data_IF_303158884828
#
_entry.id   IF_303158884828
#
_cell.length_a   1.000
_cell.length_b   1.000
_cell.length_c   1.000
_cell.angle_alpha   90.00
_cell.angle_beta   90.00
_cell.angle_gamma   90.00
#
_symmetry.space_group_name_H-M   'P 1'
#
loop_
_entity.id
_entity.type
_entity.pdbx_description
1 polymer ?
#
# COMPACT_ATOMS: atom_id res chain seq x y z
N UNK A 1 8.91 -2.19 37.21
CA UNK A 1 8.07 -3.59 37.44
C UNK A 1 9.15 -4.81 38.42
N UNK A 2 8.26 -5.32 39.18
CA UNK A 2 8.94 -6.29 40.30
C UNK A 2 9.09 -5.21 41.86
N UNK A 3 8.76 -5.01 42.04
CA UNK A 3 7.98 -4.42 43.18
C UNK A 3 7.20 -5.81 44.44
N UNK A 4 7.33 -5.39 45.77
CA UNK A 4 6.45 -6.30 46.31
C UNK A 4 4.98 -6.73 45.97
N UNK A 5 4.69 -5.36 45.29
CA UNK A 5 3.20 -5.25 44.88
C UNK A 5 3.11 -4.76 43.71
N UNK A 6 3.69 -5.23 42.47
CA UNK A 6 3.90 -4.27 41.43
C UNK A 6 1.89 -4.14 40.09
N UNK A 7 2.29 -3.06 39.78
CA UNK A 7 0.89 -2.79 39.29
C UNK A 7 0.98 -3.92 37.79
N UNK A 8 2.37 -4.23 37.24
CA UNK A 8 2.16 -5.63 36.51
C UNK A 8 3.41 -6.32 36.53
N UNK A 9 2.63 -7.65 37.19
CA UNK A 9 3.10 -8.35 37.66
C UNK A 9 4.01 -9.20 36.26
N UNK A 10 5.31 -9.93 36.50
CA UNK A 10 6.12 -10.81 35.50
C UNK A 10 5.04 -11.97 35.33
N UNK A 11 4.93 -12.20 34.08
CA UNK A 11 3.72 -13.59 34.05
C UNK A 11 2.92 -13.55 33.98
N UNK A 12 1.78 -12.29 34.37
CA UNK A 12 0.90 -12.37 34.05
C UNK A 12 -0.03 -11.25 33.42
N UNK A 13 -1.02 -11.82 32.60
CA UNK A 13 -2.08 -10.93 32.19
C UNK A 13 -2.31 -9.29 32.60
N UNK A 14 -2.10 -8.49 31.89
CA UNK A 14 -2.11 -7.44 32.13
C UNK A 14 -2.57 -6.39 30.85
N UNK A 15 -3.65 -5.51 31.28
CA UNK A 15 -4.38 -4.42 30.45
C UNK A 15 -3.77 -3.69 29.65
N UNK A 16 -2.50 -3.77 30.00
CA UNK A 16 -2.02 -2.52 29.30
C UNK A 16 -1.88 -1.15 29.45
N UNK A 17 -2.22 -1.09 30.47
CA UNK A 17 -3.19 0.48 31.38
C UNK A 17 -3.92 0.60 32.23
N UNK A 18 -4.06 1.39 32.78
CA UNK A 18 -4.95 1.54 34.36
C UNK A 18 -6.32 1.15 34.22
N UNK A 19 -7.39 1.39 33.86
CA UNK A 19 -8.75 1.39 33.37
C UNK A 19 -9.53 0.33 32.64
N UNK A 20 -9.34 -0.05 31.36
CA UNK A 20 -10.13 -0.65 30.25
C UNK A 20 -9.12 -1.26 30.14
N UNK A 21 -8.85 -2.52 29.06
CA UNK A 21 -7.89 -2.42 28.21
C UNK A 21 -7.54 -1.42 27.10
N UNK A 22 -6.20 -1.14 26.89
CA UNK A 22 -6.20 0.18 25.94
C UNK A 22 -6.54 -0.81 24.88
N UNK A 23 -6.99 0.36 23.51
CA UNK A 23 -7.53 -0.62 22.28
C UNK A 23 -6.35 0.17 21.36
N UNK A 24 -6.61 -0.97 20.18
CA UNK A 24 -5.38 -0.82 19.12
C UNK A 24 -6.87 -1.06 17.83
N UNK A 25 -6.73 -0.01 16.95
CA UNK A 25 -6.93 0.41 15.87
C UNK A 25 -6.88 0.28 14.73
N UNK A 26 -6.74 -0.72 13.63
CA UNK A 26 -6.18 -0.74 12.11
C UNK A 26 -7.09 -0.79 11.19
N UNK A 27 -7.17 0.15 10.25
CA UNK A 27 -8.16 0.44 8.98
C UNK A 27 -7.30 -0.48 7.96
N UNK A 28 -6.61 -1.04 8.04
CA UNK A 28 -6.32 -2.36 7.10
C UNK A 28 -5.14 -3.65 7.92
N UNK A 29 -4.79 -4.40 6.93
CA UNK A 29 -4.64 -5.24 7.93
C UNK A 29 -2.87 -4.81 7.89
N UNK A 30 -2.42 -5.55 9.52
CA UNK A 30 -0.94 -5.21 9.59
C UNK A 30 -0.54 -6.61 10.07
N UNK A 31 0.95 -6.26 10.09
CA UNK A 31 1.73 -7.44 10.38
C UNK A 31 2.45 -6.89 11.16
N UNK A 32 2.27 -7.96 12.57
CA UNK A 32 3.09 -7.70 13.90
C UNK A 32 4.46 -8.64 14.14
N UNK A 33 4.84 -8.20 14.15
CA UNK A 33 6.13 -9.43 14.67
C UNK A 33 6.04 -10.51 13.73
N UNK A 34 5.40 -10.22 12.32
CA UNK A 34 5.48 -11.39 10.93
C UNK A 34 4.17 -11.93 11.50
N UNK A 35 3.10 -11.62 12.52
CA UNK A 35 1.95 -12.34 12.08
C UNK A 35 1.21 -11.45 11.81
N UNK A 36 0.29 -12.32 10.92
CA UNK A 36 -0.79 -11.08 10.17
C UNK A 36 -2.08 -10.50 11.57
N UNK A 37 -2.24 -9.04 11.79
CA UNK A 37 -3.39 -8.93 12.30
C UNK A 37 -4.54 -7.98 11.47
N UNK A 38 -5.93 -9.25 11.02
CA UNK A 38 -6.74 -8.30 10.29
C UNK A 38 -7.16 -6.83 10.21
N UNK A 39 -7.45 -6.51 9.84
CA UNK A 39 -8.22 -4.73 9.81
C UNK A 39 -9.71 -5.07 10.70
N UNK A 40 -9.36 -4.01 11.52
CA UNK A 40 -10.32 -4.09 13.26
C UNK A 40 -9.89 -3.45 14.48
N UNK A 41 -10.75 -3.39 15.40
CA UNK A 41 -10.26 -2.79 16.47
C UNK A 41 -10.30 -3.84 17.87
N UNK A 42 -9.01 -4.01 18.59
CA UNK A 42 -8.82 -5.14 19.23
C UNK A 42 -8.50 -4.34 20.50
N UNK A 43 -8.75 -4.98 21.99
CA UNK A 43 -8.11 -4.88 22.83
C UNK A 43 -6.59 -5.45 23.15
N UNK A 44 -5.96 -4.53 23.41
CA UNK A 44 -4.03 -5.18 23.73
C UNK A 44 -4.34 -5.37 25.19
N UNK A 45 -3.66 -6.41 25.28
CA UNK A 45 -3.08 -7.25 26.62
C UNK A 45 -1.67 -7.52 26.26
N UNK A 46 -0.90 -7.66 27.51
CA UNK A 46 0.80 -7.77 27.92
C UNK A 46 0.71 -8.94 28.56
N UNK A 47 1.51 -9.94 28.76
CA UNK A 47 2.40 -10.70 30.11
C UNK A 47 3.89 -10.23 29.95
N UNK A 48 4.21 -9.76 30.83
CA UNK A 48 5.20 -8.33 31.09
C UNK A 48 5.80 -9.56 31.42
N UNK A 49 7.63 -9.72 30.89
CA UNK A 49 8.82 -10.32 31.71
C UNK A 49 10.12 -9.87 31.76
N UNK A 50 10.60 -10.12 31.85
CA UNK A 50 12.16 -9.35 32.04
C UNK A 50 12.97 -9.35 30.75
N UNK A 51 12.96 -10.16 30.17
CA UNK A 51 13.24 -9.92 28.04
C UNK A 51 12.31 -10.18 27.22
N UNK A 52 11.49 -10.79 27.57
CA UNK A 52 10.33 -11.09 26.62
C UNK A 52 8.70 -10.75 27.03
N UNK A 53 8.61 -9.80 26.18
CA UNK A 53 6.84 -9.88 27.00
C UNK A 53 6.05 -10.68 25.97
N UNK A 54 4.42 -11.07 26.36
CA UNK A 54 3.53 -11.71 25.23
C UNK A 54 2.53 -10.51 24.86
N UNK A 55 2.70 -9.77 23.62
CA UNK A 55 1.94 -8.89 22.99
C UNK A 55 0.87 -9.70 22.99
N UNK A 56 -0.67 -9.21 23.26
CA UNK A 56 -1.75 -9.96 22.67
C UNK A 56 -2.76 -8.88 21.78
N UNK A 57 -3.29 -9.11 21.13
CA UNK A 57 -4.27 -8.57 20.30
C UNK A 57 -5.75 -9.30 20.64
N UNK A 58 -6.71 -9.04 21.38
CA UNK A 58 -7.84 -9.48 21.64
C UNK A 58 -9.18 -8.77 20.90
N UNK A 59 -9.92 -9.98 20.68
CA UNK A 59 -11.31 -9.43 20.03
C UNK A 59 -12.05 -8.94 20.49
N UNK A 60 -12.49 -9.07 22.06
CA UNK A 60 -13.36 -8.79 22.62
C UNK A 60 -12.94 -7.06 23.42
N UNK A 61 -13.40 -5.80 22.92
CA UNK A 61 -13.15 -5.07 22.80
C UNK A 61 -13.29 -4.18 24.85
N UNK A 62 -13.91 -4.95 25.60
CA UNK A 62 -14.52 -4.40 26.61
C UNK A 62 -13.77 -5.18 27.89
N UNK A 63 -12.80 -6.08 27.24
CA UNK A 63 -12.33 -7.43 27.83
C UNK A 63 -11.77 -6.63 29.16
N UNK A 64 -11.86 -7.05 30.55
CA UNK A 64 -10.99 -7.10 31.73
C UNK A 64 -10.20 -7.85 31.84
N UNK A 65 -8.53 -7.62 32.21
CA UNK A 65 -7.97 -8.77 32.22
C UNK A 65 -8.04 -9.75 33.27
N UNK A 66 -9.08 -9.83 34.08
CA UNK A 66 -9.31 -11.08 35.15
C UNK A 66 -10.38 -11.86 33.94
N UNK A 67 -9.74 -13.50 34.18
CA UNK A 67 -10.22 -14.40 33.31
C UNK A 67 -11.45 -14.84 34.82
N UNK A 68 -12.51 -15.61 33.95
CA UNK A 68 -13.42 -16.41 34.21
C UNK A 68 -15.17 -15.52 34.79
N UNK A 69 -14.59 -14.20 34.27
CA UNK A 69 -15.91 -13.35 34.45
C UNK A 69 -16.40 -13.19 33.16
N UNK A 70 -17.96 -12.55 33.71
CA UNK A 70 -18.49 -12.62 31.63
C UNK A 70 -17.97 -11.56 31.21
N UNK A 71 -17.10 -10.67 31.57
CA UNK A 71 -16.56 -9.55 30.71
C UNK A 71 -14.88 -10.16 30.72
N UNK A 72 -14.21 -11.00 31.51
CA UNK A 72 -13.24 -10.92 31.75
C UNK A 72 -12.08 -11.85 30.28
N UNK A 73 -11.52 -11.52 30.36
CA UNK A 73 -9.98 -12.12 29.17
C UNK A 73 -10.35 -13.44 28.90
N UNK A 74 -10.76 -13.94 27.61
CA UNK A 74 -10.82 -15.15 27.06
C UNK A 74 -9.77 -15.68 25.52
N UNK A 75 -8.88 -16.46 25.76
CA UNK A 75 -7.92 -16.92 24.87
C UNK A 75 -8.37 -17.41 23.93
N UNK A 76 -9.34 -18.11 23.24
CA UNK A 76 -9.77 -18.14 22.18
C UNK A 76 -10.44 -16.80 21.19
N UNK A 77 -10.49 -15.88 21.62
CA UNK A 77 -10.68 -14.45 21.26
C UNK A 77 -9.40 -13.36 20.92
N UNK A 78 -8.15 -14.00 21.17
CA UNK A 78 -7.55 -14.10 20.77
C UNK A 78 -7.14 -13.60 19.21
N UNK A 79 -7.23 -12.59 18.82
CA UNK A 79 -6.71 -12.46 17.15
C UNK A 79 -5.56 -12.92 17.00
N UNK A 80 -3.97 -12.65 17.80
CA UNK A 80 -2.88 -13.05 17.53
C UNK A 80 -2.29 -12.65 19.18
N UNK A 81 -1.54 -13.08 19.26
CA UNK A 81 -0.19 -13.35 20.02
C UNK A 81 1.25 -13.43 19.56
N UNK A 82 1.39 -12.71 20.06
CA UNK A 82 3.36 -12.41 19.76
C UNK A 82 4.24 -12.63 20.88
N UNK A 83 5.28 -12.56 20.53
CA UNK A 83 6.38 -12.49 21.60
C UNK A 83 7.17 -11.14 21.16
N UNK A 84 7.91 -10.19 22.00
CA UNK A 84 8.23 -9.24 21.95
C UNK A 84 9.30 -8.54 22.22
N UNK A 85 10.81 -8.46 22.13
CA UNK A 85 11.69 -7.58 23.47
C UNK A 85 11.63 -6.61 24.18
N UNK A 86 11.71 -7.30 25.49
CA UNK A 86 12.06 -5.72 26.38
C UNK A 86 13.42 -5.51 26.74
N UNK A 87 13.76 -4.75 27.11
CA UNK A 87 15.03 -4.19 26.59
C UNK A 87 15.04 -2.81 28.07
N UNK A 88 16.27 -2.69 28.44
CA UNK A 88 16.64 -1.49 29.51
C UNK A 88 16.92 -0.19 29.00
N UNK A 89 16.40 0.72 28.90
CA UNK A 89 16.82 2.25 28.84
C UNK A 89 17.60 2.93 29.87
N UNK A 90 18.36 3.80 29.28
CA UNK A 90 19.64 4.44 29.87
C UNK A 90 18.63 5.91 31.14
N UNK A 91 17.58 6.43 30.18
CA UNK A 91 16.28 7.42 30.32
C UNK A 91 14.88 7.04 30.91
N UNK A 92 15.07 6.38 32.26
CA UNK A 92 13.87 5.72 32.53
C UNK A 92 12.43 6.95 32.36
N UNK A 93 11.18 6.35 32.10
CA UNK A 93 10.38 7.16 31.50
C UNK A 93 9.15 6.58 33.23
N UNK A 94 9.13 7.26 34.50
CA UNK A 94 7.88 7.30 34.93
C UNK A 94 6.73 6.82 34.62
N UNK A 95 6.11 8.14 33.69
CA UNK A 95 4.66 7.57 33.33
C UNK A 95 4.44 6.39 32.31
N UNK A 96 3.80 5.26 32.32
CA UNK A 96 3.55 4.30 31.41
C UNK A 96 3.17 5.08 30.13
N UNK A 97 4.05 4.48 28.87
CA UNK A 97 3.89 5.33 27.72
C UNK A 97 3.48 4.43 26.47
N UNK A 98 2.62 4.28 25.64
CA UNK A 98 2.37 4.00 24.54
C UNK A 98 2.36 4.81 23.09
N UNK A 99 3.72 3.97 22.40
CA UNK A 99 4.44 5.58 21.45
C UNK A 99 4.12 4.27 20.24
N UNK A 100 3.98 4.91 18.85
CA UNK A 100 4.49 4.21 17.56
C UNK A 100 5.32 5.77 17.24
N UNK A 101 6.83 4.72 16.59
CA UNK A 101 8.07 5.23 16.56
C UNK A 101 8.70 4.65 15.35
N UNK A 102 9.55 5.46 14.71
CA UNK A 102 10.83 5.09 13.79
C UNK A 102 9.71 4.31 12.15
N UNK A 103 8.93 5.34 12.12
CA UNK A 103 7.92 5.16 10.77
C UNK A 103 9.07 5.32 9.73
N UNK A 104 8.20 4.61 8.68
CA UNK A 104 8.91 4.30 7.46
C UNK A 104 7.67 4.38 6.20
N UNK A 105 7.73 3.81 4.85
CA UNK A 105 6.35 3.88 4.17
C UNK A 105 5.73 2.87 4.41
N UNK A 106 6.61 2.04 5.05
CA UNK A 106 5.76 0.74 4.84
C UNK A 106 5.85 -0.14 6.33
N UNK A 107 6.48 0.65 7.62
CA UNK A 107 7.06 0.20 9.04
C UNK A 107 6.74 0.63 9.93
N UNK A 108 6.64 0.34 11.45
CA UNK A 108 6.95 1.02 12.49
C UNK A 108 7.07 0.53 13.75
N UNK A 109 7.03 1.14 14.72
CA UNK A 109 7.45 0.25 16.46
C UNK A 109 6.53 0.93 16.73
N UNK A 110 5.72 0.00 17.53
CA UNK A 110 4.56 -0.21 18.63
C UNK A 110 5.58 -0.35 19.87
N UNK A 111 5.55 0.91 20.82
CA UNK A 111 6.27 0.50 22.01
C UNK A 111 6.08 0.61 23.00
N UNK A 112 6.04 0.16 24.31
CA UNK A 112 5.51 0.24 25.75
C UNK A 112 6.40 0.57 26.27
N UNK A 113 6.90 1.55 27.22
CA UNK A 113 7.81 2.56 27.83
C UNK A 113 7.11 2.20 29.58
N UNK A 114 8.01 1.72 30.46
CA UNK A 114 7.50 2.58 31.80
C UNK A 114 9.21 1.92 32.81
N UNK A 115 9.18 2.71 33.60
CA UNK A 115 10.52 2.97 34.33
C UNK A 115 11.65 2.56 33.61
N UNK A 116 12.63 1.42 33.59
CA UNK A 116 13.51 1.34 32.85
C UNK A 116 13.68 0.78 32.32
N UNK A 117 12.42 0.28 31.42
CA UNK A 117 11.77 -0.71 30.83
C UNK A 117 11.47 -0.50 29.56
N UNK A 118 11.81 -0.71 27.65
CA UNK A 118 10.98 -0.80 26.95
C UNK A 118 10.87 -2.43 26.32
N UNK A 119 9.29 -2.41 25.90
CA UNK A 119 9.23 -2.96 24.64
C UNK A 119 8.88 -3.01 23.50
N UNK A 120 9.36 -3.65 22.74
CA UNK A 120 9.50 -2.79 21.34
C UNK A 120 8.31 -4.19 19.88
N UNK A 121 7.16 -3.79 19.48
CA UNK A 121 6.80 -4.86 18.53
C UNK A 121 6.54 -3.95 16.95
N UNK A 122 7.51 -4.68 16.52
CA UNK A 122 7.35 -3.99 14.75
C UNK A 122 6.03 -4.50 13.93
N UNK A 123 5.31 -3.25 13.26
CA UNK A 123 4.30 -3.12 12.49
C UNK A 123 4.90 -3.19 11.27
N UNK A 124 4.40 -3.69 10.54
CA UNK A 124 4.13 -4.03 8.59
C UNK A 124 2.74 -3.98 7.99
N UNK A 125 2.89 -2.67 7.00
CA UNK A 125 1.92 -2.67 6.40
C UNK A 125 2.31 -3.06 4.84
N UNK A 126 1.36 -3.69 4.11
CA UNK A 126 1.55 -3.95 2.86
C UNK A 126 1.17 -2.49 1.57
N UNK A 127 1.95 -1.38 1.75
CA UNK A 127 1.04 -0.25 1.37
C UNK A 127 1.43 -1.02 -0.45
N UNK A 128 2.12 -1.66 -1.01
CA UNK A 128 1.13 -1.71 -2.25
C UNK A 128 0.21 -2.17 -2.77
N UNK A 129 -0.25 -3.61 -1.83
CA UNK A 129 -1.66 -4.31 -2.09
C UNK A 129 -2.62 -3.49 -1.35
N UNK A 130 -2.41 -2.75 -0.79
CA UNK A 130 -3.51 -1.67 -0.38
C UNK A 130 -3.57 -0.34 -1.06
N UNK A 131 -2.44 -0.02 -1.87
CA UNK A 131 -2.65 1.37 -2.81
C UNK A 131 -3.45 0.56 -4.16
N UNK A 132 -3.07 -0.87 -4.62
CA UNK A 132 -3.98 -1.65 -5.16
C UNK A 132 -5.18 -1.99 -5.41
N UNK A 133 -5.43 -2.22 -4.19
CA UNK A 133 -7.22 -2.55 -3.48
C UNK A 133 -7.67 -0.96 -3.74
N UNK A 134 -7.08 -0.06 -3.28
CA UNK A 134 -7.99 1.37 -3.55
C UNK A 134 -8.26 2.14 -4.74
N UNK A 135 -6.76 1.94 -5.70
CA UNK A 135 -7.42 1.91 -7.03
C UNK A 135 -8.19 1.15 -7.62
N UNK A 136 -8.60 -0.61 -7.27
CA UNK A 136 -9.70 -0.73 -7.84
C UNK A 136 -11.01 -0.96 -7.10
N UNK A 137 -10.87 -0.85 -5.98
CA UNK A 137 -11.56 -0.29 -5.41
C UNK A 137 -12.80 1.67 -6.30
N UNK A 138 -12.27 2.49 -6.32
CA UNK A 138 -12.43 3.72 -6.97
C UNK A 138 -12.83 3.40 -8.76
N UNK A 139 -12.29 2.47 -8.88
CA UNK A 139 -12.77 1.63 -10.65
C UNK A 139 -14.25 1.11 -10.38
N UNK A 140 -14.21 0.54 -9.00
CA UNK A 140 -15.37 -0.55 -8.73
C UNK A 140 -16.56 0.80 -8.46
N UNK A 141 -16.03 1.72 -7.69
CA UNK A 141 -17.27 2.71 -7.06
C UNK A 141 -17.66 3.56 -8.12
N UNK A 142 -16.84 3.65 -9.17
CA UNK A 142 -17.21 4.89 -10.63
C UNK A 142 -16.66 4.06 -11.78
N UNK A 143 -17.26 3.11 -12.22
CA UNK A 143 -17.10 2.17 -13.69
C UNK A 143 -16.98 2.94 -15.02
N UNK A 144 -17.84 4.15 -14.81
CA UNK A 144 -17.87 5.00 -16.33
C UNK A 144 -16.85 6.57 -15.69
N UNK A 145 -16.40 6.55 -14.93
CA UNK A 145 -15.71 7.82 -15.46
C UNK A 145 -14.25 7.78 -15.93
N UNK A 146 -13.76 8.46 -16.75
CA UNK A 146 -12.62 8.14 -18.03
C UNK A 146 -11.44 8.57 -17.01
N UNK A 147 -11.84 9.69 -16.09
CA UNK A 147 -10.38 10.27 -15.70
C UNK A 147 -10.48 8.96 -14.56
N UNK A 148 -10.99 8.45 -13.56
CA UNK A 148 -10.33 7.62 -12.48
C UNK A 148 -9.93 6.48 -13.17
N UNK A 149 -10.45 5.40 -14.19
CA UNK A 149 -10.14 4.69 -14.94
C UNK A 149 -8.55 5.01 -16.21
N UNK A 150 -8.44 6.45 -16.43
CA UNK A 150 -7.19 6.48 -17.01
C UNK A 150 -6.15 6.96 -16.04
N UNK A 151 -6.34 6.89 -14.25
CA UNK A 151 -5.88 7.41 -13.25
C UNK A 151 -5.36 5.93 -12.88
N UNK A 152 -6.49 5.28 -12.80
CA UNK A 152 -6.05 3.47 -12.66
C UNK A 152 -5.17 2.65 -13.69
N UNK A 153 -5.22 3.67 -14.96
CA UNK A 153 -4.60 2.37 -15.81
C UNK A 153 -2.90 3.08 -15.79
N UNK A 154 -2.82 4.17 -15.55
CA UNK A 154 -1.38 5.09 -15.00
C UNK A 154 -0.62 4.30 -14.04
N UNK A 155 -1.75 4.07 -12.90
CA UNK A 155 -0.71 3.68 -11.66
C UNK A 155 -0.19 2.25 -12.12
N UNK A 156 -1.00 1.39 -12.61
CA UNK A 156 -0.37 0.24 -12.95
C UNK A 156 0.79 0.16 -13.92
N UNK A 157 0.35 1.37 -14.97
CA UNK A 157 1.85 1.23 -15.88
C UNK A 157 2.88 1.93 -15.20
N UNK A 158 2.88 3.47 -14.57
CA UNK A 158 4.21 3.22 -13.30
C UNK A 158 4.41 2.31 -12.55
N UNK A 159 3.59 1.05 -11.84
CA UNK A 159 4.84 0.38 -11.41
C UNK A 159 4.70 -1.17 -12.28
N UNK A 160 4.49 -0.56 -12.90
CA UNK A 160 4.81 -1.93 -14.30
C UNK A 160 4.39 -2.94 -14.17
N UNK A 161 2.92 -3.28 -13.49
CA UNK A 161 2.25 -4.14 -13.15
C UNK A 161 0.74 -4.15 -13.66
N UNK A 162 0.27 -5.51 -13.72
CA UNK A 162 -1.26 -5.87 -13.83
C UNK A 162 -1.25 -5.29 -15.25
N UNK A 163 -0.67 -5.04 -16.42
CA UNK A 163 -0.65 -4.48 -17.60
C UNK A 163 -2.16 -4.47 -18.84
N UNK A 164 -2.54 -5.95 -18.74
CA UNK A 164 -3.37 -6.08 -19.07
C UNK A 164 -5.11 -5.65 -18.75
N UNK A 165 -4.80 -5.43 -17.49
CA UNK A 165 -5.98 -4.58 -16.92
C UNK A 165 -5.81 -3.26 -17.23
N UNK A 166 -4.61 -2.98 -17.09
CA UNK A 166 -4.18 -1.05 -17.24
C UNK A 166 -4.86 -1.40 -18.90
N UNK A 167 -4.22 -1.89 -19.45
CA UNK A 167 -4.75 -2.02 -21.02
C UNK A 167 -6.50 -1.73 -20.95
N UNK A 168 -6.92 -2.69 -20.58
CA UNK A 168 -8.38 -2.63 -20.67
C UNK A 168 -8.75 -1.10 -19.85
N UNK A 169 -8.67 -0.89 -19.02
CA UNK A 169 -8.86 0.26 -17.99
C UNK A 169 -8.37 1.74 -19.32
N UNK A 170 -7.53 1.62 -19.88
CA UNK A 170 -7.08 2.92 -21.20
C UNK A 170 -7.67 2.70 -22.00
N UNK A 171 -8.59 1.26 -22.25
CA UNK A 171 -9.49 1.35 -23.79
C UNK A 171 -10.85 1.95 -23.14
N UNK A 172 -11.40 1.41 -22.46
CA UNK A 172 -12.49 1.87 -21.63
C UNK A 172 -12.71 3.51 -21.37
N UNK A 173 -11.31 4.10 -20.91
CA UNK A 173 -11.22 5.05 -20.57
C UNK A 173 -11.99 6.22 -22.01
N UNK A 174 -10.58 5.76 -23.09
CA UNK A 174 -10.73 6.39 -24.71
C UNK A 174 -12.01 5.96 -24.80
N UNK A 175 -12.96 4.76 -24.76
CA UNK A 175 -14.36 4.79 -25.29
C UNK A 175 -15.54 6.18 -24.56
N UNK A 176 -15.29 5.98 -23.53
CA UNK A 176 -15.90 7.06 -23.00
C UNK A 176 -15.61 8.78 -22.90
N UNK A 177 -14.05 8.99 -23.32
CA UNK A 177 -13.77 10.48 -23.71
C UNK A 177 -12.47 10.03 -23.86
N UNK A 178 -12.01 10.47 -25.06
CA UNK A 178 -10.72 10.28 -26.00
C UNK A 178 -10.18 11.82 -25.48
N UNK A 179 -8.93 11.73 -25.08
CA UNK A 179 -8.30 12.64 -24.91
C UNK A 179 -6.19 12.73 -25.45
N UNK A 180 -5.46 13.14 -25.03
CA UNK A 180 -4.33 12.66 -25.59
C UNK A 180 -3.19 12.29 -24.59
N UNK A 181 -4.19 12.20 -23.24
CA UNK A 181 -3.30 11.69 -21.88
C UNK A 181 -3.57 10.06 -22.09
N UNK A 182 -4.79 9.99 -22.39
CA UNK A 182 -5.53 8.44 -22.25
C UNK A 182 -4.88 7.69 -23.63
N UNK A 183 -4.34 8.16 -24.51
CA UNK A 183 -4.33 8.11 -25.95
C UNK A 183 -2.55 7.70 -25.58
N UNK A 184 -2.34 8.25 -25.02
CA UNK A 184 -0.42 8.14 -24.41
C UNK A 184 -0.04 7.65 -23.85
N UNK A 185 -1.16 7.33 -22.68
CA UNK A 185 -1.07 5.88 -21.85
C UNK A 185 -0.99 4.64 -22.12
N UNK A 186 -1.84 4.68 -22.99
CA UNK A 186 -2.66 3.27 -23.92
C UNK A 186 -1.23 2.75 -24.76
N UNK A 187 -0.71 3.98 -25.50
CA UNK A 187 0.82 3.92 -25.63
C UNK A 187 1.90 3.29 -25.79
N UNK A 188 2.04 3.59 -24.20
CA UNK A 188 2.87 3.13 -23.18
C UNK A 188 2.93 2.45 -22.43
N UNK A 189 1.22 1.76 -22.41
CA UNK A 189 1.09 0.38 -22.00
C UNK A 189 1.33 -0.39 -23.17
N UNK A 190 0.71 -0.34 -24.11
CA UNK A 190 1.28 -1.27 -25.39
C UNK A 190 2.73 -1.26 -25.30
N UNK A 191 4.03 -0.18 -25.49
CA UNK A 191 5.00 -0.23 -25.67
C UNK A 191 5.78 -1.34 -24.58
N UNK A 192 5.19 -1.13 -22.82
CA UNK A 192 5.51 -1.73 -21.99
C UNK A 192 5.60 -3.72 -22.43
N UNK A 193 4.30 -3.90 -23.66
CA UNK A 193 4.39 -5.14 -23.43
C UNK A 193 4.78 -5.52 -25.14
N UNK A 194 5.52 -5.09 -25.38
CA UNK A 194 6.37 -5.56 -26.92
C UNK A 194 5.88 -5.44 -27.75
N UNK A 195 3.75 -4.43 -27.83
CA UNK A 195 3.57 -4.26 -29.19
C UNK A 195 3.65 -3.22 -29.62
N UNK A 196 5.40 -2.27 -29.77
CA UNK A 196 5.73 -1.04 -30.67
C UNK A 196 4.87 -0.75 -31.72
N UNK A 197 4.27 -1.69 -32.57
CA UNK A 197 3.50 -1.24 -33.92
C UNK A 197 2.21 -0.82 -33.66
N UNK A 198 1.49 -1.20 -32.60
CA UNK A 198 0.26 -0.81 -31.58
C UNK A 198 0.33 0.16 -31.24
N UNK A 199 1.60 0.87 -30.63
CA UNK A 199 1.70 2.10 -29.52
C UNK A 199 2.20 3.00 -30.46
N UNK A 200 2.77 3.05 -31.51
CA UNK A 200 2.79 3.85 -32.52
C UNK A 200 2.07 4.65 -32.68
N UNK A 201 1.20 4.49 -33.48
CA UNK A 201 -0.03 5.44 -34.18
C UNK A 201 -0.80 6.11 -32.94
N UNK A 202 -1.13 5.27 -31.73
CA UNK A 202 -1.82 6.00 -30.90
C UNK A 202 -0.30 7.37 -29.67
N UNK A 203 0.66 7.40 -30.01
CA UNK A 203 0.91 7.96 -29.76
C UNK A 203 1.25 9.23 -30.89
N UNK A 204 1.45 8.55 -32.25
CA UNK A 204 0.92 10.06 -32.78
C UNK A 204 -0.41 10.95 -33.10
N UNK A 205 -1.25 9.64 -32.30
CA UNK A 205 -2.80 10.37 -32.64
C UNK A 205 -2.87 11.33 -31.20
N UNK A 206 -2.11 10.77 -29.70
CA UNK A 206 -1.78 11.77 -28.73
C UNK A 206 -1.30 13.05 -29.06
N UNK A 207 -0.12 13.52 -29.71
CA UNK A 207 0.45 14.67 -30.12
C UNK A 207 -1.09 15.35 -30.97
N UNK A 208 -1.47 14.75 -31.80
CA UNK A 208 -2.32 15.77 -32.89
C UNK A 208 -3.97 16.27 -31.71
N UNK A 209 -4.37 14.91 -31.00
CA UNK A 209 -5.36 15.54 -29.95
C UNK A 209 -4.74 16.33 -28.72
N UNK A 210 -3.98 16.43 -28.46
CA UNK A 210 -3.23 17.76 -27.35
C UNK A 210 -2.97 18.99 -28.21
N UNK A 211 -2.39 18.66 -29.57
CA UNK A 211 -2.41 20.14 -29.98
C UNK A 211 -3.49 20.89 -30.17
N UNK A 212 -4.42 20.02 -30.54
CA UNK A 212 -5.92 20.42 -31.12
C UNK A 212 -6.46 21.01 -30.23
N UNK A 213 -6.44 20.83 -28.56
CA UNK A 213 -7.03 20.55 -27.13
C UNK A 213 -6.80 21.75 -26.62
N UNK A 214 -6.08 22.92 -27.22
CA UNK A 214 -6.08 24.19 -26.39
C UNK A 214 -5.63 24.07 -25.01
N UNK A 215 -5.84 22.44 -24.68
CA UNK A 215 -5.46 22.33 -22.97
C UNK A 215 -3.53 22.70 -22.34
N UNK A 216 -3.39 23.76 -22.13
CA UNK A 216 -2.31 24.73 -21.32
C UNK A 216 -1.55 23.85 -20.85
N UNK A 217 -1.86 22.05 -19.71
CA UNK A 217 -1.37 21.27 -19.39
C UNK A 217 -0.37 20.57 -20.55
N UNK A 218 -0.83 20.46 -21.78
CA UNK A 218 -0.53 19.60 -22.66
C UNK A 218 1.00 19.85 -22.74
N UNK A 219 1.37 21.07 -23.24
CA UNK A 219 2.41 21.24 -22.94
C UNK A 219 4.09 20.53 -22.33
N UNK A 220 3.40 20.64 -20.92
CA UNK A 220 4.09 19.40 -20.17
C UNK A 220 4.41 17.85 -20.28
N UNK A 221 3.49 17.18 -21.72
CA UNK A 221 3.22 16.36 -21.90
C UNK A 221 4.18 16.15 -23.60
N UNK A 222 4.06 17.26 -24.24
CA UNK A 222 4.10 17.15 -25.38
C UNK A 222 5.57 16.62 -26.02
N UNK A 223 6.69 17.32 -24.96
CA UNK A 223 7.87 16.42 -25.54
C UNK A 223 8.12 14.91 -24.96
N UNK A 224 7.45 14.66 -23.89
CA UNK A 224 7.40 12.93 -23.51
C UNK A 224 6.92 12.47 -24.82
N UNK A 225 6.15 12.80 -25.31
CA UNK A 225 4.95 12.04 -26.41
C UNK A 225 5.81 11.81 -27.87
N UNK A 226 6.40 13.38 -27.99
CA UNK A 226 7.29 13.24 -29.30
C UNK A 226 8.61 12.14 -29.26
N UNK A 227 9.21 12.39 -28.10
CA UNK A 227 10.18 11.59 -27.62
C UNK A 227 9.80 9.75 -27.77
N UNK A 228 8.56 9.71 -27.51
CA UNK A 228 7.80 8.35 -27.56
C UNK A 228 7.83 7.85 -28.67
N UNK A 229 7.21 8.62 -29.54
CA UNK A 229 6.91 8.63 -31.50
C UNK A 229 8.34 8.32 -31.66
N UNK A 230 9.19 8.76 -31.62
CA UNK A 230 10.86 8.84 -32.18
C UNK A 230 11.35 7.39 -31.53
N UNK A 231 11.48 6.82 -30.61
CA UNK A 231 11.92 5.65 -30.12
C UNK A 231 10.92 4.59 -30.01
N UNK A 232 9.36 4.87 -30.26
CA UNK A 232 8.50 3.40 -31.49
C UNK A 232 8.94 3.40 -32.57
N UNK A 233 9.21 4.44 -33.12
CA UNK A 233 9.51 4.57 -34.63
C UNK A 233 10.98 3.93 -34.40
N UNK A 234 11.92 3.79 -34.05
CA UNK A 234 13.33 3.40 -33.95
C UNK A 234 13.22 1.84 -33.93
N UNK A 235 12.58 1.86 -32.57
CA UNK A 235 12.44 -0.10 -32.59
C UNK A 235 11.20 -1.06 -33.04
N UNK A 236 10.63 0.24 -34.71
CA UNK A 236 9.91 -0.60 -35.76
C UNK A 236 10.79 -1.40 -36.94
N UNK A 237 10.82 -2.56 -37.15
CA UNK A 237 12.13 -2.77 -38.43
C UNK A 237 11.50 -2.37 -39.64
N UNK A 238 12.20 -1.38 -40.66
CA UNK A 238 12.00 -0.97 -41.62
C UNK A 238 12.16 -1.73 -42.69
N UNK A 239 10.94 -2.62 -43.12
CA UNK A 239 10.60 -3.44 -44.66
C UNK A 239 11.59 -2.76 -45.72
N UNK A 240 12.75 -3.14 -45.44
CA UNK A 240 13.98 -3.00 -46.70
C UNK A 240 13.10 -3.68 -47.73
N UNK A 241 11.86 -4.84 -47.87
CA UNK A 241 11.72 -5.06 -49.10
C UNK A 241 10.85 -4.60 -50.05
N UNK A 242 10.42 -3.65 -49.30
CA UNK A 242 9.29 -2.35 -51.01
C UNK A 242 10.16 -1.68 -50.99
N UNK A 243 11.45 -1.05 -50.49
CA UNK A 243 12.09 -0.18 -51.27
C UNK A 243 13.21 -0.61 -52.71
N UNK A 244 13.21 -2.35 -52.59
CA UNK A 244 13.85 -2.84 -53.68
C UNK A 244 12.82 -2.94 -54.80
N UNK A 245 11.32 -2.65 -55.10
CA UNK A 245 10.77 -2.81 -55.80
C UNK A 245 10.26 -1.65 -56.22
N UNK A 246 10.66 -0.58 -55.80
CA UNK A 246 10.35 0.50 -56.77
C UNK A 246 11.42 1.19 -57.54
N UNK A 247 12.83 0.47 -57.93
CA UNK A 247 13.76 0.75 -57.92
C UNK A 247 13.97 0.02 -59.69
N UNK A 248 12.80 -0.87 -60.04
CA UNK A 248 12.90 -1.83 -61.08
C UNK A 248 11.99 -1.21 -62.19
N UNK A 249 10.94 0.03 -61.85
CA UNK A 249 10.37 0.68 -62.94
C UNK A 249 10.62 1.77 -63.17
N UNK A 250 11.57 2.55 -63.45
CA UNK A 250 12.28 3.31 -63.78
C UNK A 250 13.03 3.31 -64.97
#
# INVERSE_FOLDING_TARGET
MGAQTPLAPFGQLWRTGANGATNFKSTTDVMVQGQKLPAGTYSVFTIPNQSDWTLIFNKNQTASAEEGIPNGYKKEEDAIRVQIKAEKISCPRETFTIEISDLTDSTANLNFYWADTRAIANLKVDVMANAQANVEKAVADKPEDAGILQAAANWNLSKNRNLDQALAWADKSIGLKETYSNLWIKAQILSKMGKVAEALPLAKKALTVGEASNDPVFRFYKEGIQKGVSDYQALIPVDTKALKGKKKKA
#
